data_IF_567485900052
#
_entry.id   IF_567485900052
#
_cell.length_a   1.000
_cell.length_b   1.000
_cell.length_c   1.000
_cell.angle_alpha   90.00
_cell.angle_beta   90.00
_cell.angle_gamma   90.00
#
_symmetry.space_group_name_H-M   'P 1'
#
loop_
_entity.id
_entity.type
_entity.pdbx_description
1 polymer ?
#
# COMPACT_ATOMS: atom_id res chain seq x y z
N UNK A 1 -47.06 19.99 18.34
CA UNK A 1 -45.61 20.82 18.33
C UNK A 1 -44.62 20.39 17.47
N UNK A 2 -45.23 20.68 16.01
CA UNK A 2 -44.61 20.08 14.99
C UNK A 2 -43.26 20.16 14.33
N UNK A 3 -43.13 19.65 13.97
CA UNK A 3 -41.23 19.21 13.60
C UNK A 3 -40.42 20.32 13.10
N UNK A 4 -39.52 20.18 13.66
CA UNK A 4 -38.32 21.09 12.63
C UNK A 4 -37.15 20.33 12.84
N UNK A 5 -37.22 18.81 12.22
CA UNK A 5 -35.83 18.41 11.92
C UNK A 5 -35.96 19.24 10.98
N UNK A 6 -34.58 20.28 10.91
CA UNK A 6 -34.31 20.39 9.29
C UNK A 6 -33.06 19.20 8.96
N UNK A 7 -33.95 18.78 8.13
CA UNK A 7 -32.94 17.47 6.98
C UNK A 7 -32.01 18.41 6.61
N UNK A 8 -30.35 18.15 7.04
CA UNK A 8 -29.05 18.53 6.31
C UNK A 8 -29.32 18.24 4.74
N UNK A 9 -29.20 19.37 4.63
CA UNK A 9 -29.21 19.26 2.67
C UNK A 9 -27.41 19.57 2.47
N UNK A 10 -27.41 17.97 2.19
CA UNK A 10 -25.99 17.56 1.10
C UNK A 10 -25.69 18.01 0.32
N UNK A 11 -24.99 18.49 -0.31
CA UNK A 11 -24.53 19.11 -1.75
C UNK A 11 -23.90 18.11 -2.05
N UNK A 12 -23.93 17.44 -3.15
CA UNK A 12 -23.35 16.24 -3.86
C UNK A 12 -22.76 16.17 -5.21
N UNK A 13 -22.68 18.10 -6.18
CA UNK A 13 -22.13 18.33 -6.94
C UNK A 13 -20.96 19.09 -6.10
N UNK A 14 -19.98 18.79 -6.69
CA UNK A 14 -18.53 19.06 -6.20
C UNK A 14 -18.41 20.52 -7.34
N UNK A 15 -18.83 20.31 -8.43
CA UNK A 15 -19.11 21.45 -9.42
C UNK A 15 -19.25 23.04 -8.51
N UNK A 16 -19.90 22.82 -7.65
CA UNK A 16 -20.68 23.87 -6.84
C UNK A 16 -19.34 24.31 -5.27
N UNK A 17 -18.58 23.85 -5.43
CA UNK A 17 -17.76 23.74 -4.60
C UNK A 17 -16.48 25.25 -4.57
N UNK A 18 -16.65 26.72 -3.80
CA UNK A 18 -15.72 27.62 -3.94
C UNK A 18 -14.62 27.68 -3.33
N UNK A 19 -13.57 28.03 -4.52
CA UNK A 19 -12.31 27.60 -3.77
C UNK A 19 -12.18 28.99 -2.97
N UNK A 20 -12.73 30.32 -3.25
CA UNK A 20 -12.27 30.99 -2.30
C UNK A 20 -12.73 31.22 -1.39
N UNK A 21 -14.04 30.53 -0.87
CA UNK A 21 -14.88 30.67 0.11
C UNK A 21 -14.33 29.96 1.23
N UNK A 22 -13.55 28.74 0.81
CA UNK A 22 -13.25 27.65 1.39
C UNK A 22 -12.21 28.47 2.07
N UNK A 23 -10.70 28.87 1.61
CA UNK A 23 -9.89 29.54 2.00
C UNK A 23 -10.31 30.67 3.01
N UNK A 24 -11.29 31.54 2.68
CA UNK A 24 -11.32 32.50 3.42
C UNK A 24 -12.45 31.46 5.15
N UNK A 25 -12.95 30.81 4.95
CA UNK A 25 -13.67 30.32 5.90
C UNK A 25 -12.53 29.20 6.84
N UNK A 26 -11.23 28.59 6.09
CA UNK A 26 -10.50 27.53 6.86
C UNK A 26 -9.51 28.32 7.13
N UNK A 27 -8.47 29.01 6.46
CA UNK A 27 -7.02 29.67 6.66
C UNK A 27 -7.01 31.29 6.28
N UNK A 28 -7.93 32.30 6.77
CA UNK A 28 -7.89 33.24 6.88
C UNK A 28 -7.48 33.74 7.97
N UNK A 29 -7.74 33.02 9.51
CA UNK A 29 -7.02 33.00 10.78
C UNK A 29 -6.17 31.83 10.99
N UNK A 30 -5.36 31.78 11.79
CA UNK A 30 -4.29 30.46 12.16
C UNK A 30 -5.18 30.53 13.58
N UNK A 31 -5.96 28.90 13.21
CA UNK A 31 -6.26 28.22 14.78
C UNK A 31 -5.03 27.36 15.07
N UNK A 32 -5.71 26.80 16.51
CA UNK A 32 -4.55 25.72 17.20
C UNK A 32 -4.83 24.59 16.24
N UNK A 33 -5.22 23.88 16.06
CA UNK A 33 -5.52 22.68 14.82
C UNK A 33 -4.43 23.01 13.65
N UNK A 34 -4.72 24.35 13.14
CA UNK A 34 -3.46 24.64 11.91
C UNK A 34 -1.71 24.88 12.84
N UNK A 35 -1.54 25.30 14.02
CA UNK A 35 -0.41 25.20 14.36
C UNK A 35 0.64 23.35 15.22
N UNK A 36 -1.17 22.58 15.14
CA UNK A 36 -0.65 21.50 15.48
C UNK A 36 -0.27 20.95 14.38
N UNK A 37 -0.64 21.00 13.30
CA UNK A 37 -1.00 20.50 11.98
C UNK A 37 0.76 20.88 11.31
N UNK A 38 0.80 22.04 11.27
CA UNK A 38 2.22 22.74 10.85
C UNK A 38 3.46 22.19 11.37
N UNK A 39 2.93 21.86 12.77
CA UNK A 39 4.50 21.28 13.19
C UNK A 39 4.47 19.75 13.10
N UNK A 40 3.39 19.11 12.87
CA UNK A 40 3.22 17.58 12.60
C UNK A 40 4.51 17.81 11.05
N UNK A 41 3.48 18.28 10.08
CA UNK A 41 4.33 18.85 8.77
C UNK A 41 5.63 19.09 8.90
N UNK A 42 6.18 19.67 9.79
CA UNK A 42 7.83 20.27 10.42
C UNK A 42 8.49 18.86 10.56
N UNK A 43 7.77 18.02 11.62
CA UNK A 43 8.09 17.04 12.34
C UNK A 43 9.05 15.66 10.58
N UNK A 44 7.55 15.82 10.03
CA UNK A 44 7.76 14.79 9.56
C UNK A 44 8.38 15.02 7.60
N UNK A 45 9.01 15.99 7.89
CA UNK A 45 9.45 15.94 6.50
C UNK A 45 11.01 16.84 6.89
N UNK A 46 11.21 16.51 8.40
CA UNK A 46 12.52 16.43 8.75
C UNK A 46 13.80 15.30 8.73
N UNK A 47 13.36 13.76 7.80
CA UNK A 47 13.96 13.18 6.96
C UNK A 47 13.78 12.72 5.47
N UNK A 48 13.28 13.88 5.15
CA UNK A 48 12.83 13.58 3.99
C UNK A 48 14.33 13.16 3.10
N UNK A 49 14.80 12.05 2.28
CA UNK A 49 15.33 12.20 1.70
C UNK A 49 15.95 12.98 0.39
N UNK A 50 17.13 14.20 -0.07
CA UNK A 50 17.30 14.36 -0.41
C UNK A 50 17.41 14.17 -2.27
N UNK A 51 17.00 14.77 -3.09
CA UNK A 51 15.93 14.51 -4.44
C UNK A 51 14.95 13.90 -4.48
N UNK A 52 14.08 13.59 -3.30
CA UNK A 52 12.90 13.03 -3.45
C UNK A 52 11.87 13.80 -4.20
N UNK A 53 10.88 13.48 -4.87
CA UNK A 53 9.96 13.80 -5.89
C UNK A 53 8.43 13.83 -4.42
N UNK A 54 7.82 15.12 -4.42
CA UNK A 54 6.68 15.21 -3.85
C UNK A 54 5.10 15.02 -4.77
N UNK A 55 4.09 14.29 -4.38
CA UNK A 55 3.09 14.70 -5.27
C UNK A 55 1.79 15.41 -4.25
N UNK A 56 1.64 16.36 -4.19
CA UNK A 56 -0.09 16.75 -3.24
C UNK A 56 -1.23 16.36 -3.96
N UNK A 57 -1.62 15.26 -3.38
CA UNK A 57 -2.78 14.39 -4.40
C UNK A 57 -3.92 15.18 -3.51
N UNK A 58 -4.83 15.67 -4.06
CA UNK A 58 -6.26 16.79 -3.77
C UNK A 58 -5.92 17.70 -2.70
N UNK A 59 -4.95 18.45 -3.18
CA UNK A 59 -4.27 19.67 -2.54
C UNK A 59 -5.53 20.84 -2.18
N UNK A 60 -6.54 20.80 -3.34
CA UNK A 60 -7.47 21.98 -2.80
C UNK A 60 -6.99 23.05 -3.13
N UNK A 61 -7.18 24.70 -2.87
CA UNK A 61 -7.02 25.42 -3.38
C UNK A 61 -5.50 26.08 -2.50
N UNK A 62 -5.09 25.05 -1.45
CA UNK A 62 -4.37 25.33 -0.62
C UNK A 62 -3.20 25.28 -0.35
N UNK A 63 -1.78 25.86 0.28
CA UNK A 63 -0.88 25.69 0.46
C UNK A 63 -0.20 25.25 1.51
N UNK A 64 -0.78 25.31 2.95
CA UNK A 64 0.21 24.98 4.12
C UNK A 64 0.79 24.18 3.90
N UNK A 65 0.47 22.98 3.41
CA UNK A 65 0.83 21.08 3.90
C UNK A 65 2.16 20.99 3.07
N UNK A 66 2.50 22.28 2.04
CA UNK A 66 3.49 22.51 1.39
C UNK A 66 5.28 23.56 1.87
N UNK A 67 4.57 24.06 2.73
CA UNK A 67 5.31 25.07 3.42
C UNK A 67 6.89 24.25 3.88
N UNK A 68 6.51 23.60 5.16
CA UNK A 68 7.90 22.62 4.96
C UNK A 68 8.02 21.99 4.43
N UNK A 69 7.76 21.12 3.31
CA UNK A 69 8.17 20.56 2.31
C UNK A 69 9.10 20.72 0.99
N UNK A 70 8.71 22.19 1.14
CA UNK A 70 9.67 22.99 -0.25
C UNK A 70 11.61 23.27 0.07
N UNK A 71 11.60 23.43 1.18
CA UNK A 71 13.35 23.13 1.03
C UNK A 71 14.00 21.96 1.05
N UNK A 72 12.51 20.95 1.57
CA UNK A 72 13.69 19.41 1.61
C UNK A 72 12.80 18.38 0.47
N UNK A 73 12.26 18.80 -0.62
CA UNK A 73 11.91 18.20 -1.53
C UNK A 73 12.56 18.81 -3.16
N UNK A 74 13.12 18.10 -3.97
CA UNK A 74 13.36 18.10 -5.48
C UNK A 74 12.61 19.42 -5.64
N UNK A 75 11.30 18.58 -6.29
CA UNK A 75 10.20 19.06 -6.83
C UNK A 75 8.91 18.90 -6.58
N UNK A 76 7.39 19.70 -6.64
CA UNK A 76 6.42 19.40 -6.16
C UNK A 76 5.48 19.52 -7.78
N UNK A 77 5.13 18.50 -7.81
CA UNK A 77 3.39 18.24 -8.39
C UNK A 77 2.49 18.27 -7.93
N UNK A 78 1.70 19.26 -7.99
CA UNK A 78 0.63 19.53 -7.73
C UNK A 78 -0.88 19.06 -8.06
N UNK A 79 -1.97 18.10 -7.23
CA UNK A 79 -3.19 18.02 -8.57
C UNK A 79 -4.25 17.84 -7.04
N UNK A 80 -5.78 18.05 -8.23
CA UNK A 80 -6.81 18.23 -7.21
C UNK A 80 -7.76 17.71 -8.70
N UNK A 81 -9.21 17.16 -8.25
CA UNK A 81 -10.04 16.81 -8.92
C UNK A 81 -10.88 18.30 -9.91
N UNK A 82 -10.74 19.50 -8.86
CA UNK A 82 -11.44 20.45 -9.53
C UNK A 82 -10.42 21.34 -9.97
N UNK A 83 -10.91 21.99 -11.11
CA UNK A 83 -10.04 23.13 -11.99
C UNK A 83 -9.93 24.12 -11.31
N UNK A 84 -10.95 24.74 -10.66
CA UNK A 84 -11.40 25.81 -9.92
C UNK A 84 -9.44 25.65 -8.62
N UNK A 85 -9.55 24.60 -8.16
CA UNK A 85 -8.61 24.60 -7.26
C UNK A 85 -7.56 24.56 -7.90
N UNK A 86 -7.14 24.20 -8.63
CA UNK A 86 -5.45 24.12 -9.47
C UNK A 86 -5.50 25.45 -9.96
N UNK A 87 -6.62 26.44 -10.68
CA UNK A 87 -6.48 27.51 -11.06
C UNK A 87 -6.00 28.87 -10.00
N UNK A 88 -6.75 28.49 -8.72
CA UNK A 88 -6.67 29.34 -7.26
C UNK A 88 -4.81 29.29 -7.12
N UNK A 89 -4.40 28.13 -7.14
CA UNK A 89 -2.86 27.65 -6.84
C UNK A 89 -2.27 28.12 -7.81
N UNK A 90 -2.64 28.15 -9.45
CA UNK A 90 -1.66 28.78 -10.29
C UNK A 90 -1.97 30.35 -9.99
N UNK A 91 -2.72 30.87 -9.41
CA UNK A 91 -2.88 32.30 -9.67
C UNK A 91 -1.90 33.16 -8.21
N UNK A 92 -2.11 32.08 -7.56
CA UNK A 92 -0.38 32.38 -6.60
C UNK A 92 0.82 32.02 -6.81
N UNK A 93 1.33 30.95 -7.37
CA UNK A 93 2.22 30.68 -8.39
C UNK A 93 3.09 32.03 -9.39
N UNK A 94 1.78 32.78 -9.85
CA UNK A 94 2.05 33.80 -10.96
C UNK A 94 1.91 35.03 -10.38
N UNK A 95 1.72 34.99 -8.75
CA UNK A 95 1.74 36.24 -8.17
C UNK A 95 1.18 37.10 -8.52
N UNK A 96 -0.65 36.69 -8.58
CA UNK A 96 -1.89 37.42 -9.09
C UNK A 96 -2.40 38.15 -7.88
N UNK A 97 -2.69 39.45 -8.29
CA UNK A 97 -2.22 40.78 -7.33
C UNK A 97 -4.36 39.85 -6.20
N UNK A 98 -4.88 39.01 -6.88
CA UNK A 98 -5.97 38.28 -6.44
C UNK A 98 -5.77 37.03 -5.86
N UNK A 99 -4.76 36.37 -5.68
CA UNK A 99 -4.44 35.14 -5.09
C UNK A 99 -4.18 35.74 -3.31
N UNK A 100 -4.75 33.92 -2.48
CA UNK A 100 -4.77 34.19 -1.33
C UNK A 100 -3.08 34.25 -0.74
N UNK A 101 -3.52 35.02 0.39
CA UNK A 101 -2.04 35.32 1.34
C UNK A 101 -2.07 34.70 2.23
N UNK A 102 -0.78 33.92 2.19
CA UNK A 102 -0.42 33.36 2.46
C UNK A 102 0.82 32.98 3.91
N UNK A 103 0.76 34.87 3.75
CA UNK A 103 1.77 34.87 4.90
C UNK A 103 2.02 34.79 6.25
N UNK A 104 0.42 34.50 6.57
CA UNK A 104 0.25 34.05 8.38
C UNK A 104 0.83 32.25 8.55
N UNK A 105 0.15 31.11 7.55
CA UNK A 105 1.03 30.37 7.70
C UNK A 105 1.97 29.88 7.17
N UNK A 106 2.80 30.73 6.14
CA UNK A 106 4.38 30.52 5.64
C UNK A 106 5.06 31.03 7.33
N UNK A 107 4.19 32.26 8.04
CA UNK A 107 5.17 32.15 9.41
C UNK A 107 4.85 31.62 10.57
N UNK A 108 3.97 31.03 10.26
CA UNK A 108 3.19 29.44 11.63
C UNK A 108 4.26 28.59 11.08
N UNK A 109 4.66 27.74 9.83
CA UNK A 109 5.52 26.99 9.20
C UNK A 109 6.86 26.93 9.74
N UNK A 110 7.33 28.70 9.60
CA UNK A 110 8.57 28.52 10.14
C UNK A 110 9.03 28.86 11.33
N UNK A 111 8.11 29.08 12.53
CA UNK A 111 7.90 28.85 13.88
C UNK A 111 8.05 27.64 14.18
N UNK A 112 7.30 26.92 13.78
CA UNK A 112 7.03 25.60 13.79
C UNK A 112 8.21 24.39 13.27
N UNK A 113 9.42 25.17 12.51
CA UNK A 113 10.26 24.21 11.79
C UNK A 113 11.71 25.25 13.02
N UNK A 114 11.40 26.16 13.81
CA UNK A 114 12.28 26.79 14.89
C UNK A 114 12.99 28.42 13.42
N UNK A 115 12.71 28.31 12.82
CA UNK A 115 13.27 29.59 11.72
C UNK A 115 12.73 30.54 12.56
N UNK A 116 13.54 31.99 12.80
CA UNK A 116 12.45 33.41 13.09
C UNK A 116 11.62 33.79 11.98
N UNK A 117 10.75 33.94 11.79
CA UNK A 117 9.88 34.17 11.07
C UNK A 117 9.85 36.32 10.36
N UNK A 118 11.05 36.51 9.69
CA UNK A 118 11.13 37.60 9.58
C UNK A 118 10.52 38.31 7.68
N UNK A 119 9.85 38.83 7.36
CA UNK A 119 9.16 39.25 6.09
C UNK A 119 10.35 38.64 5.11
N UNK A 120 11.67 38.77 5.43
CA UNK A 120 11.89 37.89 4.14
C UNK A 120 12.43 36.95 4.14
N UNK A 121 12.24 36.12 5.41
CA UNK A 121 12.32 34.89 5.39
C UNK A 121 10.80 34.39 4.88
N UNK A 122 9.77 34.76 5.74
CA UNK A 122 8.38 34.59 4.54
C UNK A 122 8.13 34.04 3.51
N UNK A 123 9.00 35.80 2.40
CA UNK A 123 9.31 35.91 1.42
C UNK A 123 9.95 34.90 0.75
N UNK A 124 11.17 34.20 1.04
CA UNK A 124 11.85 33.62 0.46
C UNK A 124 11.16 32.17 0.54
N UNK A 125 10.55 31.50 1.47
CA UNK A 125 9.78 30.37 1.84
C UNK A 125 8.97 30.47 0.69
N UNK A 126 8.21 31.68 0.36
CA UNK A 126 7.08 31.48 -0.49
C UNK A 126 7.37 31.54 -2.29
N UNK A 127 8.62 31.87 -2.22
CA UNK A 127 9.24 32.32 -3.57
C UNK A 127 10.19 30.42 -3.87
N UNK A 128 10.43 30.30 -2.87
CA UNK A 128 10.96 28.60 -2.77
C UNK A 128 10.30 27.63 -3.53
N UNK A 129 8.69 28.06 -2.63
CA UNK A 129 7.48 26.75 -2.66
C UNK A 129 7.49 27.84 -4.19
N UNK A 130 6.98 28.62 -4.72
CA UNK A 130 6.59 29.12 -6.19
C UNK A 130 7.61 28.11 -7.07
N UNK A 131 8.99 28.18 -6.97
CA UNK A 131 9.77 27.53 -7.68
C UNK A 131 9.54 26.06 -7.72
N UNK A 132 9.36 25.16 -6.41
CA UNK A 132 9.56 23.70 -6.39
C UNK A 132 8.01 23.29 -7.23
N UNK A 133 7.19 24.03 -7.00
CA UNK A 133 5.74 23.97 -7.83
C UNK A 133 5.71 23.35 -9.67
N UNK A 134 6.45 22.56 -10.06
CA UNK A 134 6.51 21.99 -11.22
C UNK A 134 5.60 21.82 -12.10
N UNK A 135 4.54 20.95 -11.58
CA UNK A 135 3.44 20.18 -12.64
C UNK A 135 1.98 20.47 -11.99
N UNK A 136 0.98 20.82 -12.24
CA UNK A 136 -0.54 20.70 -12.22
C UNK A 136 -1.32 19.78 -13.23
N UNK A 137 -1.75 18.69 -12.17
CA UNK A 137 -2.05 17.59 -12.48
C UNK A 137 -3.60 17.31 -11.91
N UNK A 138 -4.47 16.73 -12.83
CA UNK A 138 -6.02 16.33 -12.51
C UNK A 138 -5.56 14.71 -11.91
N UNK A 139 -6.44 14.81 -11.01
CA UNK A 139 -5.87 13.82 -10.04
C UNK A 139 -7.71 13.19 -9.77
N UNK A 140 -8.20 11.64 -9.74
CA UNK A 140 -9.16 11.07 -9.27
C UNK A 140 -9.22 9.40 -8.48
N UNK A 141 -9.07 10.02 -6.74
CA UNK A 141 -9.12 8.57 -6.30
C UNK A 141 -9.93 8.00 -6.75
N UNK A 142 -11.27 8.20 -7.20
CA UNK A 142 -12.01 6.60 -7.53
C UNK A 142 -11.86 5.76 -8.78
N UNK A 143 -10.48 6.51 -9.11
CA UNK A 143 -10.06 5.32 -10.21
C UNK A 143 -8.64 4.34 -9.79
N UNK A 144 -8.77 3.17 -10.54
CA UNK A 144 -7.76 2.18 -9.87
C UNK A 144 -6.07 3.28 -10.10
N UNK A 145 -5.78 3.66 -11.29
CA UNK A 145 -5.15 4.80 -11.94
C UNK A 145 -5.54 6.52 -11.51
N UNK A 146 -5.29 7.28 -10.22
CA UNK A 146 -5.66 8.23 -10.14
C UNK A 146 -5.04 9.65 -10.75
N UNK A 147 -4.05 9.16 -11.00
CA UNK A 147 -3.25 9.97 -12.16
C UNK A 147 -2.97 9.58 -13.23
N UNK A 148 -3.70 8.32 -13.74
CA UNK A 148 -3.65 7.95 -15.22
C UNK A 148 -2.38 6.82 -15.09
N UNK A 149 -1.83 6.10 -16.51
CA UNK A 149 -0.37 5.49 -16.39
C UNK A 149 0.32 6.52 -17.08
N UNK A 150 1.58 6.11 -16.90
CA UNK A 150 3.11 6.69 -17.53
C UNK A 150 2.81 5.91 -19.27
N UNK A 151 3.63 6.91 -20.00
CA UNK A 151 4.04 6.52 -21.52
C UNK A 151 4.51 4.37 -21.85
N UNK A 152 4.80 3.46 -20.36
CA UNK A 152 4.83 2.54 -20.36
C UNK A 152 4.24 1.57 -19.72
N UNK A 153 2.70 2.12 -19.87
CA UNK A 153 1.35 1.90 -19.17
C UNK A 153 1.71 1.53 -17.63
N UNK A 154 2.61 2.26 -16.78
CA UNK A 154 2.89 1.79 -15.46
C UNK A 154 2.09 2.75 -14.41
N UNK A 155 1.62 2.72 -13.65
CA UNK A 155 1.17 3.37 -12.38
C UNK A 155 2.33 4.66 -12.41
N UNK A 156 1.39 5.92 -12.04
CA UNK A 156 2.83 6.94 -11.53
C UNK A 156 2.53 7.28 -10.26
N UNK A 157 3.83 6.99 -9.77
CA UNK A 157 4.61 6.89 -8.54
C UNK A 157 5.60 7.90 -8.29
N UNK A 158 5.68 8.35 -6.18
CA UNK A 158 6.00 9.22 -6.15
C UNK A 158 7.27 8.70 -4.79
N UNK A 159 8.10 9.69 -4.57
CA UNK A 159 8.68 9.25 -3.06
C UNK A 159 7.72 9.15 -2.07
N UNK A 160 7.06 10.83 -2.24
CA UNK A 160 6.17 11.33 -0.89
C UNK A 160 4.56 11.61 -1.51
N UNK A 161 4.11 10.97 -1.04
CA UNK A 161 2.60 11.62 -1.33
C UNK A 161 1.93 11.67 0.09
N UNK A 162 1.09 13.55 -0.20
CA UNK A 162 0.73 14.02 0.58
C UNK A 162 -1.29 13.92 0.38
N UNK A 163 -1.74 13.63 1.08
CA UNK A 163 -3.45 13.59 0.78
C UNK A 163 -4.28 14.32 1.97
N UNK A 164 -4.45 15.24 2.15
CA UNK A 164 -4.49 16.19 3.23
C UNK A 164 -6.47 16.24 3.52
N UNK A 165 -7.03 15.86 4.00
CA UNK A 165 -8.84 16.28 3.90
C UNK A 165 -9.54 15.66 3.13
N UNK A 166 -9.12 14.68 2.09
CA UNK A 166 -8.97 14.80 0.69
C UNK A 166 -10.42 12.63 0.70
N UNK A 167 -10.03 11.91 1.32
CA UNK A 167 -10.37 10.42 0.86
C UNK A 167 -11.77 10.86 1.81
N UNK A 168 -12.09 11.18 3.11
CA UNK A 168 -12.87 10.87 4.05
C UNK A 168 -14.14 11.99 3.16
N UNK A 169 -13.53 12.80 2.99
CA UNK A 169 -14.24 14.52 2.37
C UNK A 169 -15.28 14.26 0.76
N UNK A 170 -14.74 13.14 0.00
CA UNK A 170 -14.94 13.10 -0.98
C UNK A 170 -16.00 11.65 -1.49
N UNK A 171 -15.93 10.98 -0.28
CA UNK A 171 -16.59 9.33 -0.08
C UNK A 171 -18.22 9.76 0.52
N UNK A 172 -18.92 8.74 -0.36
CA UNK A 172 -19.69 8.54 0.77
C UNK A 172 -20.13 7.79 1.14
N UNK A 173 -19.67 6.39 1.22
CA UNK A 173 -19.73 5.17 2.19
C UNK A 173 -18.46 5.08 2.60
N UNK A 174 -18.12 4.09 4.12
CA UNK A 174 -16.88 3.43 4.31
C UNK A 174 -16.19 2.41 3.43
N UNK A 175 -16.82 2.13 2.36
CA UNK A 175 -16.22 1.32 0.97
C UNK A 175 -15.78 1.77 0.10
N UNK A 176 -16.43 2.98 -0.09
CA UNK A 176 -16.12 3.87 -1.36
C UNK A 176 -14.46 4.76 -0.63
N UNK A 177 -14.77 5.30 0.52
CA UNK A 177 -13.56 5.77 1.22
C UNK A 177 -12.07 4.63 1.98
N UNK A 178 -12.20 3.66 1.92
CA UNK A 178 -11.41 2.76 1.80
C UNK A 178 -10.96 2.57 0.32
N UNK A 179 -11.64 2.05 -0.48
CA UNK A 179 -10.86 2.15 -2.13
C UNK A 179 -10.36 3.31 -2.95
N UNK A 180 -10.86 4.44 -2.26
CA UNK A 180 -9.85 5.76 -2.53
C UNK A 180 -8.67 6.02 -2.28
N UNK A 181 -8.83 5.45 -0.75
CA UNK A 181 -7.44 5.43 0.36
C UNK A 181 -6.72 4.86 -0.50
N UNK A 182 -7.14 3.27 -1.11
CA UNK A 182 -6.16 2.27 -1.04
C UNK A 182 -5.44 2.59 -2.59
N UNK A 183 -6.59 3.47 -3.63
CA UNK A 183 -6.27 4.33 -4.74
C UNK A 183 -4.70 5.14 -4.69
N UNK A 184 -5.11 6.27 -3.72
CA UNK A 184 -4.24 6.76 -3.04
C UNK A 184 -2.96 6.21 -2.19
N UNK A 185 -3.31 5.13 -2.20
CA UNK A 185 -1.78 4.52 -1.48
C UNK A 185 -1.02 3.52 -3.20
N UNK A 186 -1.42 3.97 -3.57
CA UNK A 186 -0.89 3.13 -4.97
C UNK A 186 0.07 4.42 -5.80
N UNK A 187 0.09 5.51 -5.54
CA UNK A 187 0.70 6.92 -6.13
C UNK A 187 2.34 6.36 -5.32
N UNK A 188 2.30 5.76 -3.65
CA UNK A 188 3.61 5.65 -3.65
C UNK A 188 4.10 4.58 -3.34
N UNK A 189 5.72 5.03 -4.21
CA UNK A 189 6.78 4.49 -4.71
C UNK A 189 6.82 3.44 -3.33
N UNK A 190 7.50 2.42 -3.87
CA UNK A 190 7.98 1.44 -2.95
C UNK A 190 8.98 1.65 -2.01
N UNK A 191 8.70 1.89 -0.40
CA UNK A 191 10.10 2.34 0.25
C UNK A 191 9.76 3.87 0.21
N UNK A 192 8.21 4.22 -0.46
CA UNK A 192 8.12 6.06 0.05
C UNK A 192 7.10 6.32 1.18
N UNK A 193 7.16 7.63 1.39
CA UNK A 193 6.82 8.00 2.28
C UNK A 193 4.89 9.11 1.81
N UNK A 194 3.95 8.50 2.79
CA UNK A 194 2.18 8.91 2.75
C UNK A 194 2.04 9.52 3.72
N UNK A 195 1.88 11.32 3.82
CA UNK A 195 1.43 12.02 4.58
C UNK A 195 0.01 12.34 4.67
N UNK A 196 -0.54 12.50 5.27
CA UNK A 196 -2.09 12.53 5.45
C UNK A 196 -2.47 13.69 6.66
N UNK A 197 -3.83 14.22 6.59
CA UNK A 197 -4.53 14.32 7.66
C UNK A 197 -6.09 13.80 7.03
N UNK A 198 -6.77 13.75 8.04
CA UNK A 198 -8.26 13.44 8.05
C UNK A 198 -9.16 14.00 9.62
N UNK A 199 -10.40 14.29 8.64
CA UNK A 199 -11.58 14.79 9.97
C UNK A 199 -11.98 13.72 10.34
N UNK A 200 -11.98 13.40 12.22
CA UNK A 200 -12.30 12.36 12.43
C UNK A 200 -13.91 12.16 13.21
N UNK A 201 -14.43 10.99 12.88
CA UNK A 201 -16.13 10.96 12.68
C UNK A 201 -17.09 11.73 12.26
N UNK A 202 -16.23 13.01 11.26
CA UNK A 202 -17.05 13.88 10.29
C UNK A 202 -18.05 12.86 10.20
N UNK A 203 -19.27 13.87 9.65
CA UNK A 203 -20.14 13.32 8.72
C UNK A 203 -20.56 14.40 7.64
N UNK A 204 -19.93 15.48 7.90
CA UNK A 204 -19.68 16.79 6.71
C UNK A 204 -18.76 17.55 6.78
N UNK A 205 -18.57 18.83 6.36
CA UNK A 205 -17.71 19.76 6.10
C UNK A 205 -18.82 20.39 5.24
N UNK A 206 -18.40 21.95 5.37
CA UNK A 206 -18.75 23.28 5.10
C UNK A 206 -17.93 23.76 3.89
N UNK A 207 -18.37 24.21 3.36
CA UNK A 207 -17.83 25.62 2.28
C UNK A 207 -19.18 26.54 1.83
N UNK A 208 -19.02 27.52 2.58
CA UNK A 208 -20.04 28.96 3.03
C UNK A 208 -21.76 28.03 3.28
N UNK A 209 -22.51 28.14 2.37
CA UNK A 209 -23.53 27.64 2.90
C UNK A 209 -24.01 26.68 2.22
N UNK A 210 -23.00 25.90 2.08
CA UNK A 210 -22.90 24.19 1.35
C UNK A 210 -22.29 23.68 2.40
N UNK A 211 -23.05 22.15 2.27
CA UNK A 211 -22.40 20.72 2.96
C UNK A 211 -22.49 19.88 2.28
N UNK A 212 -20.81 19.54 2.38
CA UNK A 212 -20.44 18.51 1.56
C UNK A 212 -20.44 16.62 2.60
N UNK A 213 -20.28 16.01 2.11
CA UNK A 213 -20.97 14.74 2.78
C UNK A 213 -19.13 13.97 3.36
N UNK A 214 -19.19 13.94 4.55
CA UNK A 214 -17.94 13.18 4.56
C UNK A 214 -18.19 11.66 5.50
N UNK A 215 -17.16 10.69 5.36
CA UNK A 215 -16.86 9.44 6.02
C UNK A 215 -16.51 9.68 7.72
N UNK A 216 -17.52 9.53 8.74
CA UNK A 216 -16.48 8.88 9.78
C UNK A 216 -15.68 8.44 10.12
N UNK A 217 -14.33 8.36 10.13
CA UNK A 217 -13.61 7.47 10.74
C UNK A 217 -12.31 7.51 11.46
N UNK A 218 -12.13 6.44 11.75
CA UNK A 218 -10.89 6.42 13.01
C UNK A 218 -9.51 6.16 13.14
N UNK A 219 -8.94 6.17 13.70
CA UNK A 219 -7.47 5.76 14.13
C UNK A 219 -7.40 4.30 13.42
N UNK A 220 -8.35 3.82 14.13
CA UNK A 220 -7.83 2.12 13.75
C UNK A 220 -8.79 1.77 11.94
N UNK A 221 -9.71 2.66 11.99
CA UNK A 221 -9.85 2.57 10.59
C UNK A 221 -8.42 2.67 9.68
N UNK A 222 -7.77 3.68 9.77
CA UNK A 222 -6.63 4.24 9.49
C UNK A 222 -5.45 2.80 9.14
N UNK A 223 -4.99 2.77 10.21
CA UNK A 223 -4.44 1.68 10.41
C UNK A 223 -4.73 0.81 9.99
N UNK A 224 -5.51 -0.18 9.97
CA UNK A 224 -5.96 -1.32 9.18
C UNK A 224 -5.92 -0.86 7.54
N UNK A 225 -6.64 0.29 7.07
CA UNK A 225 -6.28 0.69 5.88
C UNK A 225 -4.78 0.50 5.14
N UNK A 226 -3.76 1.23 6.10
CA UNK A 226 -2.30 1.07 6.05
C UNK A 226 -1.90 -0.11 5.37
N UNK A 227 -2.47 -1.00 6.40
CA UNK A 227 -1.90 -2.30 6.65
C UNK A 227 -2.03 -3.11 5.87
N UNK A 228 -3.16 -2.99 5.26
CA UNK A 228 -4.20 -4.05 4.06
C UNK A 228 -3.28 -3.17 2.84
N UNK A 229 -2.35 -1.80 2.79
CA UNK A 229 -1.87 -1.45 1.46
C UNK A 229 -0.95 -1.64 1.71
N UNK A 230 -0.26 -2.43 2.59
CA UNK A 230 1.54 -2.58 2.68
C UNK A 230 2.42 -1.69 3.67
N UNK A 231 1.60 -0.60 4.52
CA UNK A 231 2.07 0.03 5.47
C UNK A 231 2.63 -0.44 6.58
N UNK A 232 3.63 -1.11 7.45
CA UNK A 232 4.13 -1.42 8.45
C UNK A 232 3.59 -0.46 9.66
N UNK A 233 2.47 -0.96 10.47
CA UNK A 233 2.40 -0.20 11.63
C UNK A 233 3.63 0.09 12.64
N UNK A 234 4.90 -0.18 12.38
CA UNK A 234 5.55 0.16 13.27
C UNK A 234 6.75 1.69 12.55
N UNK A 235 6.31 1.85 11.53
CA UNK A 235 6.52 2.99 10.47
C UNK A 235 5.53 3.94 10.69
N UNK A 236 4.31 3.94 11.78
CA UNK A 236 3.45 4.82 11.31
C UNK A 236 3.68 5.59 12.43
N UNK A 237 3.42 7.44 11.83
CA UNK A 237 3.85 8.22 12.93
C UNK A 237 2.24 8.87 12.99
N UNK A 238 1.36 8.78 14.14
CA UNK A 238 0.42 9.21 14.27
C UNK A 238 -0.25 9.83 15.27
N UNK A 239 -1.09 11.07 15.16
CA UNK A 239 -1.12 11.78 16.34
C UNK A 239 -2.67 12.09 15.87
N UNK A 240 -3.73 12.95 17.19
CA UNK A 240 -4.88 13.02 17.47
C UNK A 240 -5.43 14.04 18.19
N UNK A 241 -5.26 15.65 17.34
CA UNK A 241 -5.59 16.78 17.83
C UNK A 241 -7.02 17.25 17.89
N UNK A 242 -7.44 18.30 18.72
CA UNK A 242 -9.21 18.57 18.56
C UNK A 242 -8.94 19.56 17.75
N UNK A 243 -10.08 19.78 16.96
CA UNK A 243 -10.52 20.35 15.61
C UNK A 243 -11.05 21.97 16.15
N UNK A 244 -10.09 22.97 15.34
CA UNK A 244 -11.39 24.17 16.36
C UNK A 244 -12.88 24.52 14.83
N UNK A 245 -12.49 23.98 14.32
CA UNK A 245 -14.46 23.46 13.32
C UNK A 245 -15.26 23.15 14.12
N UNK A 246 -16.44 23.72 13.99
CA UNK A 246 -17.84 23.10 14.55
C UNK A 246 -18.15 21.89 13.59
N UNK A 247 -18.32 21.21 12.45
CA UNK A 247 -18.45 20.32 11.80
C UNK A 247 -17.80 18.67 11.99
N UNK A 248 -16.75 19.31 12.60
CA UNK A 248 -15.85 17.82 13.58
C UNK A 248 -14.95 18.21 14.34
N UNK A 249 -14.75 17.09 15.68
CA UNK A 249 -14.20 17.79 16.94
C UNK A 249 -12.73 17.58 16.50
N UNK A 250 -12.04 16.25 16.21
CA UNK A 250 -10.86 15.96 15.79
C UNK A 250 -9.94 16.30 14.32
N UNK A 251 -9.15 15.94 14.42
CA UNK A 251 -8.10 16.08 13.19
C UNK A 251 -7.05 14.48 13.48
N UNK A 252 -6.97 13.85 12.55
CA UNK A 252 -6.18 12.62 12.65
C UNK A 252 -5.03 12.95 12.23
N UNK A 253 -3.87 13.01 12.35
CA UNK A 253 -2.52 13.72 11.18
C UNK A 253 -1.47 12.33 11.54
N UNK A 254 -1.04 11.42 10.09
CA UNK A 254 -0.23 10.13 9.86
C UNK A 254 0.48 10.36 9.44
N UNK A 255 2.02 9.66 9.15
CA UNK A 255 2.55 10.02 8.28
C UNK A 255 3.26 8.19 8.61
N UNK A 256 3.45 7.46 7.25
CA UNK A 256 3.97 6.11 7.04
C UNK A 256 4.70 6.15 6.13
N UNK A 257 5.74 5.41 6.61
CA UNK A 257 6.56 5.00 5.09
C UNK A 257 6.11 3.59 4.29
N UNK A 258 5.59 3.40 3.11
CA UNK A 258 5.64 2.15 3.06
C UNK A 258 6.65 1.52 2.67
N UNK A 259 6.46 0.18 2.78
CA UNK A 259 7.35 -0.89 3.00
C UNK A 259 8.13 -1.09 1.78
N UNK A 260 9.18 -1.34 1.55
CA UNK A 260 9.66 -2.11 0.14
C UNK A 260 8.94 -3.30 0.38
N UNK A 261 8.44 -4.07 0.84
CA UNK A 261 8.47 -5.39 1.05
C UNK A 261 6.80 -5.45 1.27
N UNK A 262 6.07 -5.32 0.09
CA UNK A 262 4.67 -6.11 0.12
C UNK A 262 5.24 -7.51 0.69
N UNK A 263 4.62 -8.07 1.74
CA UNK A 263 5.06 -9.41 2.23
C UNK A 263 4.22 -10.53 0.87
N UNK A 264 5.16 -10.74 -0.43
CA UNK A 264 4.60 -11.93 -1.13
C UNK A 264 5.01 -13.55 0.02
N UNK A 265 3.88 -14.08 0.67
CA UNK A 265 4.53 -14.97 1.03
C UNK A 265 4.19 -16.11 -0.07
N UNK A 266 5.17 -17.00 -0.13
CA UNK A 266 5.40 -17.93 -1.23
C UNK A 266 5.70 -19.53 -0.67
N UNK A 267 4.57 -20.16 -0.61
CA UNK A 267 4.28 -21.45 -0.08
C UNK A 267 5.04 -22.67 -1.43
N UNK A 268 5.33 -23.87 -0.90
CA UNK A 268 6.12 -24.55 -2.29
C UNK A 268 6.39 -25.82 -1.64
N UNK A 269 5.26 -26.95 -2.13
CA UNK A 269 5.04 -28.00 -1.28
C UNK A 269 6.11 -29.42 -2.03
N UNK A 270 6.65 -29.72 -1.17
CA UNK A 270 7.13 -31.05 -2.10
C UNK A 270 7.10 -32.11 -1.38
N UNK A 271 6.64 -33.18 -2.54
CA UNK A 271 5.89 -35.09 -1.76
C UNK A 271 6.78 -35.85 -2.61
N UNK A 272 7.44 -36.52 -1.55
CA UNK A 272 7.95 -38.17 -2.62
C UNK A 272 7.23 -39.36 -2.41
N UNK A 273 6.65 -40.21 -2.95
CA UNK A 273 6.62 -41.72 -2.48
C UNK A 273 7.59 -42.33 -3.22
N UNK A 274 7.92 -43.78 -2.15
CA UNK A 274 8.73 -45.16 -2.99
C UNK A 274 7.16 -46.17 -2.99
N UNK A 275 7.38 -46.23 -4.03
CA UNK A 275 6.02 -47.38 -4.96
C UNK A 275 4.72 -47.50 -4.80
N UNK A 276 3.82 -47.60 -5.65
CA UNK A 276 2.36 -47.46 -5.84
C UNK A 276 2.04 -48.75 -5.80
N UNK A 277 0.84 -49.22 -5.12
CA UNK A 277 -0.76 -49.34 -6.01
C UNK A 277 -1.86 -48.88 -5.93
N UNK A 278 -2.30 -48.42 -7.20
CA UNK A 278 -3.83 -47.73 -7.25
C UNK A 278 -5.17 -47.46 -6.34
N UNK A 279 -5.79 -46.69 -6.79
CA UNK A 279 -7.06 -45.95 -6.42
C UNK A 279 -7.63 -46.35 -5.45
N UNK A 280 -8.13 -44.73 -5.33
CA UNK A 280 -9.32 -44.39 -5.04
C UNK A 280 -9.51 -42.82 -5.15
N UNK A 281 -10.95 -42.38 -5.66
CA UNK A 281 -11.37 -40.47 -5.67
C UNK A 281 -12.29 -40.38 -4.76
N UNK A 282 -11.62 -39.49 -3.66
CA UNK A 282 -12.61 -39.06 -3.26
C UNK A 282 -12.80 -37.76 -3.56
N UNK A 283 -14.28 -37.17 -3.82
CA UNK A 283 -14.51 -36.22 -4.14
C UNK A 283 -14.78 -35.94 -2.79
N UNK A 284 -14.59 -34.10 -2.78
CA UNK A 284 -14.65 -33.21 -1.33
C UNK A 284 -14.82 -32.13 -1.74
N UNK A 285 -16.28 -31.59 -2.31
CA UNK A 285 -16.43 -30.07 -2.07
C UNK A 285 -16.85 -29.39 -0.81
N UNK A 286 -15.78 -28.08 -1.02
CA UNK A 286 -15.81 -27.36 -0.17
C UNK A 286 -16.19 -25.67 -0.81
N UNK A 287 -17.36 -25.52 -0.65
CA UNK A 287 -17.78 -23.95 -0.98
C UNK A 287 -17.16 -23.09 0.07
N UNK A 288 -16.96 -21.57 -0.73
CA UNK A 288 -16.79 -20.48 -0.27
C UNK A 288 -14.93 -20.55 0.35
N UNK A 289 -13.94 -20.23 -1.05
CA UNK A 289 -12.88 -19.84 -0.27
C UNK A 289 -12.52 -18.63 -1.12
N UNK A 290 -12.21 -17.64 -1.01
CA UNK A 290 -11.32 -16.01 -1.54
C UNK A 290 -9.99 -16.00 -2.07
N UNK A 291 -9.43 -17.58 -2.57
CA UNK A 291 -8.51 -17.80 -2.77
C UNK A 291 -7.80 -18.89 -3.97
N UNK A 292 -7.09 -18.78 -4.94
CA UNK A 292 -6.97 -20.00 -5.89
C UNK A 292 -5.53 -20.52 -5.76
N UNK A 293 -5.33 -21.89 -5.40
CA UNK A 293 -4.42 -22.38 -5.41
C UNK A 293 -4.37 -22.90 -6.74
N UNK A 294 -2.82 -22.56 -6.95
CA UNK A 294 -2.19 -23.50 -8.22
C UNK A 294 -1.40 -24.56 -8.11
N UNK A 295 -2.70 -26.02 -8.28
CA UNK A 295 -2.31 -27.31 -8.21
C UNK A 295 -2.26 -27.53 -9.52
N UNK A 296 -0.39 -27.90 -9.72
CA UNK A 296 -0.35 -28.80 -10.62
C UNK A 296 -0.05 -30.61 -10.34
N UNK A 297 -1.09 -31.27 -10.95
CA UNK A 297 -0.75 -32.87 -10.22
C UNK A 297 -0.35 -33.51 -11.80
N UNK A 298 0.89 -33.66 -11.65
CA UNK A 298 1.77 -34.38 -13.16
C UNK A 298 2.90 -34.94 -11.92
N UNK A 299 3.48 -36.00 -12.36
CA UNK A 299 4.40 -36.94 -11.59
C UNK A 299 5.20 -36.12 -12.72
N UNK A 300 6.09 -35.26 -11.67
CA UNK A 300 7.34 -34.28 -12.21
C UNK A 300 8.48 -35.50 -12.01
N UNK A 301 9.13 -35.76 -13.09
CA UNK A 301 10.66 -36.75 -13.38
C UNK A 301 11.41 -35.71 -13.14
N UNK A 302 11.13 -34.20 -13.45
CA UNK A 302 12.29 -32.98 -13.56
C UNK A 302 11.74 -32.03 -13.55
N UNK A 303 12.04 -30.87 -12.52
CA UNK A 303 11.86 -29.60 -12.46
C UNK A 303 10.82 -29.03 -13.86
N UNK A 304 9.54 -28.16 -13.82
CA UNK A 304 9.46 -27.37 -15.09
C UNK A 304 9.94 -26.71 -15.07
N UNK A 305 11.02 -26.22 -16.19
CA UNK A 305 11.46 -24.84 -16.71
C UNK A 305 10.55 -23.38 -16.79
N UNK A 306 9.10 -23.62 -16.95
CA UNK A 306 8.24 -22.82 -17.07
C UNK A 306 8.02 -22.01 -15.70
N UNK A 307 8.67 -22.64 -14.27
CA UNK A 307 8.22 -22.32 -13.11
C UNK A 307 9.64 -21.23 -12.74
N UNK A 308 10.68 -21.32 -13.44
CA UNK A 308 11.96 -20.37 -13.24
C UNK A 308 11.36 -18.46 -13.20
N UNK A 309 10.58 -18.90 -14.74
CA UNK A 309 10.42 -16.94 -14.77
C UNK A 309 9.32 -16.57 -13.81
N UNK A 310 8.25 -17.77 -13.03
CA UNK A 310 7.72 -17.31 -12.18
C UNK A 310 8.04 -16.61 -10.97
N UNK A 311 9.43 -17.11 -11.07
CA UNK A 311 10.18 -16.97 -9.26
C UNK A 311 11.13 -16.04 -9.87
N UNK A 312 11.81 -15.30 -10.88
CA UNK A 312 12.43 -14.98 -10.97
C UNK A 312 11.01 -13.48 -11.25
N UNK A 313 10.56 -13.01 -11.31
CA UNK A 313 9.14 -11.89 -11.59
C UNK A 313 8.75 -11.71 -9.95
N UNK A 314 8.93 -12.82 -8.95
CA UNK A 314 8.50 -12.09 -7.57
C UNK A 314 9.76 -11.61 -6.70
N UNK A 315 10.00 -10.88 -6.95
CA UNK A 315 10.86 -9.84 -6.54
C UNK A 315 10.84 -9.42 -5.66
N UNK A 316 10.04 -9.57 -4.92
CA UNK A 316 9.67 -8.90 -3.21
C UNK A 316 9.25 -10.10 -1.77
N UNK A 317 10.05 -10.95 -2.66
CA UNK A 317 9.75 -12.60 -1.34
C UNK A 317 10.27 -12.44 -0.63
N UNK A 318 10.25 -12.29 0.79
CA UNK A 318 10.86 -12.46 1.92
C UNK A 318 10.70 -13.51 2.36
N UNK A 319 9.94 -14.34 2.45
CA UNK A 319 9.76 -15.83 3.30
C UNK A 319 9.21 -16.66 1.94
N UNK A 320 10.08 -18.18 2.06
CA UNK A 320 9.45 -19.47 1.59
C UNK A 320 9.42 -20.39 2.84
N UNK A 321 7.55 -20.75 2.20
CA UNK A 321 7.30 -21.98 2.98
C UNK A 321 7.23 -22.98 2.16
N UNK A 322 8.33 -24.14 2.82
CA UNK A 322 8.49 -25.11 2.11
C UNK A 322 7.90 -26.32 2.39
N UNK A 323 6.57 -26.68 1.98
CA UNK A 323 5.78 -28.28 2.64
C UNK A 323 6.15 -29.31 2.64
N UNK A 324 7.18 -30.22 3.00
CA UNK A 324 6.86 -31.68 2.72
C UNK A 324 5.69 -32.38 3.31
N UNK A 325 4.82 -32.75 2.04
CA UNK A 325 4.10 -34.00 3.02
C UNK A 325 4.21 -35.60 1.85
N UNK A 326 5.21 -36.30 3.10
CA UNK A 326 5.23 -37.75 3.15
C UNK A 326 3.91 -38.63 3.32
N UNK A 327 3.39 -39.44 2.41
CA UNK A 327 3.04 -40.41 2.59
C UNK A 327 3.43 -41.73 3.33
N UNK A 328 3.29 -42.42 4.63
CA UNK A 328 4.00 -43.41 5.14
C UNK A 328 3.42 -44.42 4.39
N UNK A 329 3.64 -45.63 3.82
CA UNK A 329 3.26 -47.32 4.02
C UNK A 329 3.51 -47.96 4.65
N UNK A 330 2.96 -48.95 5.46
CA UNK A 330 3.15 -50.00 6.16
C UNK A 330 4.54 -50.77 5.54
N UNK A 331 5.55 -50.18 7.00
CA UNK A 331 7.29 -50.98 7.07
C UNK A 331 8.35 -49.43 6.90
N UNK A 332 8.43 -48.69 6.70
CA UNK A 332 9.24 -47.77 6.60
C UNK A 332 9.75 -46.82 8.02
N UNK A 333 10.46 -47.43 8.17
CA UNK A 333 10.85 -46.76 9.97
C UNK A 333 11.48 -45.60 9.76
N UNK A 334 12.18 -45.20 8.71
CA UNK A 334 13.54 -44.34 8.61
C UNK A 334 13.21 -43.15 8.81
N UNK A 335 12.68 -42.36 9.15
CA UNK A 335 12.05 -41.05 9.20
C UNK A 335 13.48 -40.20 8.87
N UNK A 336 13.52 -38.85 8.24
CA UNK A 336 14.14 -38.21 8.37
C UNK A 336 14.18 -37.08 8.98
N UNK A 337 15.21 -36.86 9.86
CA UNK A 337 15.00 -36.14 11.32
C UNK A 337 15.17 -34.58 11.00
N UNK A 338 14.86 -33.91 11.65
CA UNK A 338 15.04 -32.00 11.72
C UNK A 338 16.64 -31.92 11.20
N UNK A 339 17.60 -32.26 11.39
CA UNK A 339 18.64 -32.24 11.51
C UNK A 339 19.46 -32.60 9.87
N UNK A 340 18.56 -34.24 9.57
CA UNK A 340 18.65 -34.58 7.40
C UNK A 340 18.12 -33.36 7.05
N UNK A 341 17.22 -32.98 6.98
CA UNK A 341 16.18 -31.80 6.50
C UNK A 341 17.16 -30.93 6.37
N UNK A 342 17.40 -30.56 7.43
CA UNK A 342 19.18 -28.84 7.37
C UNK A 342 19.87 -29.36 6.58
N UNK A 343 20.25 -30.72 6.59
CA UNK A 343 21.37 -30.87 5.93
C UNK A 343 21.15 -31.15 4.70
N UNK A 344 20.31 -31.24 3.96
CA UNK A 344 19.96 -31.33 2.70
C UNK A 344 19.78 -29.93 2.04
N UNK A 345 19.93 -28.72 2.83
CA UNK A 345 20.17 -27.45 2.46
C UNK A 345 21.43 -26.84 3.05
N UNK A 346 22.63 -27.61 3.59
CA UNK A 346 23.91 -27.00 3.69
C UNK A 346 24.76 -26.54 3.10
N UNK A 347 24.28 -26.62 1.49
CA UNK A 347 25.15 -26.18 0.41
C UNK A 347 24.44 -24.90 0.09
N UNK A 348 23.37 -24.59 0.62
CA UNK A 348 22.57 -23.42 0.41
C UNK A 348 23.03 -21.75 1.25
N UNK A 349 23.73 -20.99 0.54
CA UNK A 349 24.27 -20.20 1.41
C UNK A 349 23.31 -19.17 2.51
N UNK A 350 22.65 -19.86 2.91
CA UNK A 350 21.86 -19.24 4.03
C UNK A 350 22.02 -20.13 5.15
N UNK A 351 22.57 -20.05 6.31
CA UNK A 351 22.82 -20.47 7.70
C UNK A 351 21.34 -20.61 8.53
N UNK A 352 20.05 -19.43 8.27
CA UNK A 352 19.30 -19.45 9.02
C UNK A 352 18.09 -20.26 8.42
N UNK A 353 18.54 -21.59 7.66
CA UNK A 353 17.19 -22.62 7.54
C UNK A 353 17.17 -23.45 8.88
N UNK A 354 15.15 -22.89 9.16
CA UNK A 354 14.71 -23.88 10.07
C UNK A 354 13.99 -24.87 9.81
N UNK A 355 13.65 -26.19 10.47
CA UNK A 355 12.73 -27.19 9.97
C UNK A 355 12.19 -27.39 10.94
N UNK A 356 10.88 -27.85 10.78
CA UNK A 356 10.03 -28.84 12.20
C UNK A 356 9.43 -30.07 11.50
N UNK A 357 8.96 -31.25 12.32
CA UNK A 357 8.61 -32.44 11.91
C UNK A 357 7.62 -32.65 12.78
N UNK A 358 5.89 -32.70 12.10
CA UNK A 358 4.54 -33.17 12.39
C UNK A 358 4.82 -34.62 12.26
N UNK A 359 4.48 -35.44 13.36
CA UNK A 359 4.13 -36.52 12.57
C UNK A 359 2.15 -37.11 13.11
N UNK A 360 1.40 -37.19 11.96
CA UNK A 360 0.03 -37.50 12.53
C UNK A 360 -0.58 -39.11 12.69
N UNK A 361 -0.33 -39.46 13.58
CA UNK A 361 -0.41 -41.04 13.43
C UNK A 361 -1.93 -41.64 13.27
N UNK A 362 -2.67 -41.07 13.26
CA UNK A 362 -3.66 -41.62 12.86
C UNK A 362 -4.16 -41.32 11.39
N UNK A 363 -3.43 -40.24 10.77
CA UNK A 363 -3.57 -40.36 8.89
C UNK A 363 -2.33 -41.23 8.43
N UNK A 364 -1.42 -41.57 9.33
CA UNK A 364 -0.53 -42.19 8.96
C UNK A 364 0.48 -40.88 7.84
N UNK A 365 0.28 -39.75 7.93
CA UNK A 365 1.31 -38.65 7.64
C UNK A 365 2.37 -37.89 8.39
N UNK A 366 3.18 -37.29 7.61
CA UNK A 366 4.38 -36.86 7.99
C UNK A 366 4.16 -35.36 7.58
N UNK A 367 3.83 -34.73 8.21
CA UNK A 367 4.32 -32.96 7.30
C UNK A 367 5.84 -32.58 8.19
N UNK A 368 6.42 -32.36 6.95
CA UNK A 368 7.91 -31.24 7.36
C UNK A 368 7.30 -29.89 6.76
N UNK A 369 7.96 -28.89 7.79
CA UNK A 369 7.69 -27.36 7.57
C UNK A 369 9.52 -26.87 7.54
N UNK A 370 9.52 -26.31 6.01
CA UNK A 370 10.59 -25.63 6.17
C UNK A 370 11.08 -24.13 6.17
N UNK A 371 11.80 -23.37 7.06
CA UNK A 371 11.31 -21.88 6.74
C UNK A 371 12.53 -21.85 6.40
N UNK A 372 12.96 -20.52 5.71
CA UNK A 372 13.91 -19.80 5.12
C UNK A 372 14.09 -18.18 4.67
N UNK A 373 14.89 -17.19 4.56
CA UNK A 373 14.67 -16.08 4.05
C UNK A 373 15.22 -15.69 2.85
N UNK A 374 14.39 -16.06 1.99
CA UNK A 374 15.43 -16.51 0.36
C UNK A 374 15.90 -14.58 -0.02
N UNK A 375 15.60 -13.53 0.53
CA UNK A 375 16.37 -12.50 0.00
C UNK A 375 17.73 -12.60 0.05
N UNK A 376 18.25 -13.16 1.06
CA UNK A 376 19.94 -13.65 1.45
C UNK A 376 20.34 -14.73 -0.14
N UNK A 377 19.47 -15.55 -0.76
CA UNK A 377 19.87 -16.27 -1.60
C UNK A 377 20.18 -15.37 -3.18
N UNK A 378 21.51 -15.45 -3.35
CA UNK A 378 21.92 -15.38 -4.76
C UNK A 378 22.14 -16.21 -5.65
N UNK A 379 20.70 -16.71 -5.59
CA UNK A 379 20.96 -18.17 -6.90
C UNK A 379 19.49 -18.96 -6.70
N UNK A 380 18.33 -18.89 -7.35
CA UNK A 380 17.32 -19.29 -7.19
C UNK A 380 17.54 -20.70 -7.72
N UNK A 381 18.19 -21.03 -8.83
CA UNK A 381 17.71 -21.97 -9.44
C UNK A 381 18.46 -23.72 -8.39
N UNK A 382 19.18 -23.06 -7.80
CA UNK A 382 20.18 -24.20 -6.94
C UNK A 382 18.66 -25.10 -5.95
N UNK A 383 17.90 -24.37 -5.61
CA UNK A 383 16.41 -25.16 -5.08
C UNK A 383 16.45 -26.55 -5.15
N UNK A 384 16.07 -26.20 -6.78
CA UNK A 384 15.46 -27.66 -7.33
C UNK A 384 16.24 -28.74 -7.90
N UNK A 385 17.85 -28.59 -7.49
CA UNK A 385 19.00 -29.78 -8.40
C UNK A 385 20.02 -29.89 -7.23
N UNK A 386 19.66 -29.72 -5.44
CA UNK A 386 20.76 -30.21 -4.79
C UNK A 386 20.12 -30.13 -3.38
N UNK A 387 19.14 -30.96 -2.98
CA UNK A 387 18.75 -32.06 -1.79
C UNK A 387 19.67 -33.75 -1.90
N UNK A 388 20.60 -33.47 -1.18
CA UNK A 388 21.69 -34.74 -0.52
C UNK A 388 21.51 -35.11 0.15
N UNK A 389 20.64 -35.93 0.08
CA UNK A 389 20.32 -36.82 1.03
C UNK A 389 19.68 -38.17 1.03
N UNK A 390 19.01 -38.59 -0.27
CA UNK A 390 17.81 -39.64 -0.58
C UNK A 390 17.07 -39.53 0.28
N UNK A 391 15.73 -39.75 0.47
CA UNK A 391 15.00 -40.79 -0.97
C UNK A 391 13.92 -39.40 -1.03
N UNK A 392 13.64 -38.45 -1.89
CA UNK A 392 12.48 -38.17 -2.61
C UNK A 392 11.92 -38.50 -3.98
N UNK A 393 12.33 -39.81 -4.51
CA UNK A 393 12.41 -39.80 -5.86
C UNK A 393 11.32 -40.16 -6.51
N UNK A 394 10.36 -39.38 -6.10
CA UNK A 394 8.93 -38.91 -6.90
C UNK A 394 8.20 -37.44 -6.19
N UNK A 395 8.74 -36.78 -6.32
CA UNK A 395 7.50 -35.54 -6.50
C UNK A 395 6.42 -35.45 -7.33
N UNK A 396 5.42 -35.46 -6.75
CA UNK A 396 3.92 -35.51 -7.14
C UNK A 396 2.82 -34.31 -7.31
N UNK A 397 2.87 -33.61 -6.42
CA UNK A 397 2.30 -32.35 -6.33
C UNK A 397 3.30 -30.97 -5.38
N UNK A 398 3.22 -30.18 -6.37
CA UNK A 398 3.68 -28.83 -5.91
C UNK A 398 2.02 -28.05 -6.34
N UNK A 399 1.99 -27.32 -4.99
CA UNK A 399 1.18 -26.72 -4.34
C UNK A 399 1.30 -25.27 -4.13
N UNK A 400 1.04 -23.89 -4.89
CA UNK A 400 1.33 -22.75 -4.59
C UNK A 400 0.10 -21.80 -3.94
N UNK A 401 -0.13 -21.39 -3.43
CA UNK A 401 -0.63 -20.43 -2.31
C UNK A 401 -0.63 -18.72 -2.00
N UNK A 402 -1.28 -17.92 -2.39
CA UNK A 402 -1.40 -16.59 -1.60
C UNK A 402 -2.46 -16.30 -0.85
N UNK A 403 -1.93 -15.57 0.43
CA UNK A 403 -2.89 -15.01 1.52
C UNK A 403 -3.65 -14.47 1.13
N UNK A 404 -3.17 -13.07 -0.40
CA UNK A 404 -4.05 -12.14 -0.57
C UNK A 404 -4.90 -12.63 -2.14
N UNK A 405 -5.76 -11.73 -2.85
CA UNK A 405 -5.95 -12.16 -4.10
C UNK A 405 -5.11 -11.57 -5.04
N UNK A 406 -4.80 -12.01 -6.26
CA UNK A 406 -4.29 -11.45 -7.48
C UNK A 406 -5.34 -10.77 -8.16
N UNK A 407 -4.43 -9.78 -8.10
CA UNK A 407 -5.26 -8.46 -8.91
C UNK A 407 -4.67 -8.05 -10.25
N UNK A 408 -4.35 -9.60 -10.97
CA UNK A 408 -3.90 -9.24 -12.53
C UNK A 408 -4.59 -10.52 -13.13
N UNK A 409 -5.16 -10.75 -14.27
CA UNK A 409 -5.81 -11.68 -14.93
C UNK A 409 -4.40 -12.79 -15.76
N UNK A 410 -4.17 -13.14 -14.04
CA UNK A 410 -3.41 -14.26 -14.87
C UNK A 410 -3.57 -15.73 -15.27
N UNK A 411 -4.69 -16.04 -15.28
CA UNK A 411 -5.08 -17.22 -15.69
C UNK A 411 -6.09 -17.44 -17.00
N UNK A 412 -5.62 -16.52 -17.47
CA UNK A 412 -6.17 -16.71 -19.31
C UNK A 412 -4.46 -16.70 -20.42
N UNK A 413 -3.29 -17.09 -19.82
CA UNK A 413 -2.73 -17.02 -20.58
C UNK A 413 -1.92 -18.37 -20.50
N UNK A 414 -2.21 -19.38 -19.50
CA UNK A 414 -1.47 -20.65 -19.40
C UNK A 414 -2.92 -21.33 -20.08
N UNK A 415 -4.36 -21.47 -20.49
CA UNK A 415 -4.81 -21.90 -20.88
C UNK A 415 -4.35 -21.99 -22.59
N UNK A 416 -4.15 -21.19 -23.11
CA UNK A 416 -4.17 -20.88 -24.56
C UNK A 416 -3.11 -21.27 -25.79
N UNK A 417 -2.25 -21.74 -24.54
CA UNK A 417 -0.60 -22.39 -25.59
C UNK A 417 -0.61 -23.64 -26.07
N UNK A 418 -1.59 -24.49 -25.38
CA UNK A 418 -1.19 -26.29 -25.60
C UNK A 418 -2.45 -26.94 -26.32
N UNK A 419 -3.16 -26.30 -27.38
CA UNK A 419 -3.94 -27.09 -28.23
C UNK A 419 -2.98 -26.46 -29.80
N UNK A 420 -2.15 -27.31 -29.54
CA UNK A 420 -1.12 -27.72 -30.94
C UNK A 420 -0.51 -28.49 -31.25
N UNK A 421 -0.97 -29.87 -31.40
CA UNK A 421 0.15 -30.78 -32.39
C UNK A 421 0.88 -31.83 -31.35
N UNK A 422 0.87 -33.10 -31.84
CA UNK A 422 0.53 -33.81 -32.56
C UNK A 422 -0.03 -34.82 -32.18
N UNK A 423 -0.78 -35.54 -32.34
CA UNK A 423 -1.16 -37.34 -32.96
C UNK A 423 -0.03 -37.77 -33.66
N UNK A 424 0.61 -39.42 -32.54
CA UNK A 424 0.96 -40.64 -33.72
C UNK A 424 0.23 -41.57 -32.38
#
# INVERSE_FOLDING_TARGET
>A
MDSFEHSIQIEKDFQKFSARTYLEEYYSEIQNEDKHHLRCLAKVYGDVKDGSTLLEFGGGPTLYQLMSAAPKVKEIHFSDYLEVNLAEVRNWVNRCSSAFNWNKITETALEAEGIMATPEAINAREELLRGKITKFLHCDAHRKYPLGINDNDDAVQYDIVNCHFVAESISDTFHDWKSAFANICSCVKPGGKLVMAAMKRAIAWKNGDKKFLAVGITEQDVTKVLAENGFVNKNIFMETFPADQEDYSEVIFFCSNGSFNQLQKLCIVICGTGDLPSTDHAKIKISNMKCFPITYKKQLLSFDDNLVPLLHRMTNLEELHVHLLKFILNNQYHLPSNEDIKYSFKTFQNDETISSIDYFERAKLLYCHVYSYPYTWKFYHYITNNFHGGLFKSVREITLYDEHPFEHDFVFFVLLNRFHVLTN
#
